data_IF_239654094272
#
_entry.id   IF_239654094272
#
_cell.length_a   1.000
_cell.length_b   1.000
_cell.length_c   1.000
_cell.angle_alpha   90.00
_cell.angle_beta   90.00
_cell.angle_gamma   90.00
#
_symmetry.space_group_name_H-M   'P 1'
#
loop_
_entity.id
_entity.type
_entity.pdbx_description
1 polymer ?
#
# COMPACT_ATOMS: atom_id res chain seq x y z
N UNK A 1 -49.68 7.82 59.47
CA UNK A 1 -48.25 7.89 59.83
C UNK A 1 -47.34 7.17 58.91
N UNK A 2 -46.00 8.04 58.44
CA UNK A 2 -45.03 8.02 57.53
C UNK A 2 -44.27 6.31 57.61
N UNK A 3 -43.98 5.13 56.67
CA UNK A 3 -42.61 6.26 55.66
C UNK A 3 -42.72 6.19 54.38
N UNK A 4 -42.76 6.86 53.39
CA UNK A 4 -41.64 7.41 52.68
C UNK A 4 -40.07 6.27 52.98
N UNK A 5 -40.42 5.32 51.68
CA UNK A 5 -39.32 4.92 51.14
C UNK A 5 -38.49 5.64 49.93
N UNK A 6 -37.63 6.38 49.81
CA UNK A 6 -37.11 6.92 48.28
C UNK A 6 -36.50 6.24 47.53
N UNK A 7 -36.69 5.36 46.57
CA UNK A 7 -35.68 4.81 45.57
C UNK A 7 -35.00 5.59 45.40
N UNK A 8 -33.25 6.19 45.57
CA UNK A 8 -32.85 6.58 44.64
C UNK A 8 -32.18 5.54 44.14
N UNK A 9 -32.70 5.68 43.06
CA UNK A 9 -32.28 4.79 41.36
C UNK A 9 -30.51 5.44 40.64
N UNK A 10 -29.94 4.62 41.27
CA UNK A 10 -28.29 5.06 40.97
C UNK A 10 -28.58 4.59 39.22
N UNK A 11 -28.34 5.77 38.40
CA UNK A 11 -28.49 5.75 36.81
C UNK A 11 -26.33 5.26 36.54
N UNK A 12 -26.34 3.72 36.70
CA UNK A 12 -24.98 3.15 35.80
C UNK A 12 -25.15 3.76 34.32
N UNK A 13 -24.44 4.62 33.85
CA UNK A 13 -24.36 5.05 32.37
C UNK A 13 -23.10 4.09 32.11
N UNK A 14 -23.27 3.23 32.03
CA UNK A 14 -22.14 1.69 30.52
C UNK A 14 -21.39 2.69 29.76
N UNK A 15 -21.02 3.46 29.59
CA UNK A 15 -20.03 3.45 28.41
C UNK A 15 -19.42 2.56 27.67
N UNK A 16 -20.25 2.21 26.89
CA UNK A 16 -19.92 0.93 26.31
C UNK A 16 -19.15 1.72 25.33
N UNK A 17 -17.80 1.98 25.52
CA UNK A 17 -16.89 2.40 24.57
C UNK A 17 -16.12 1.49 23.11
N UNK A 18 -17.37 1.40 22.09
CA UNK A 18 -16.93 0.93 21.03
C UNK A 18 -15.54 1.55 20.32
N UNK A 19 -14.49 0.92 20.99
CA UNK A 19 -13.46 1.32 19.93
C UNK A 19 -13.11 -0.02 19.10
N UNK A 20 -14.02 0.24 18.04
CA UNK A 20 -13.69 -0.14 16.69
C UNK A 20 -12.18 0.13 16.42
N UNK A 21 -11.20 -0.92 17.09
CA UNK A 21 -9.94 -1.01 16.70
C UNK A 21 -10.09 -0.97 15.00
N UNK A 22 -9.76 -0.11 14.11
CA UNK A 22 -9.24 -0.38 12.96
C UNK A 22 -8.55 -1.79 12.74
N UNK A 23 -9.18 -2.54 12.02
CA UNK A 23 -9.01 -3.61 11.23
C UNK A 23 -8.34 -3.12 10.22
N UNK A 24 -6.84 -2.58 10.27
CA UNK A 24 -5.96 -2.90 9.26
C UNK A 24 -5.80 -4.20 9.21
N UNK A 25 -6.77 -4.93 8.27
CA UNK A 25 -6.11 -5.88 7.17
C UNK A 25 -5.81 -5.07 5.72
N UNK A 26 -4.81 -4.72 5.73
CA UNK A 26 -3.97 -4.31 4.35
C UNK A 26 -3.79 -5.52 3.78
N UNK A 27 -4.75 -6.14 2.85
CA UNK A 27 -4.95 -6.88 2.04
C UNK A 27 -3.82 -6.60 0.96
N UNK A 28 -2.78 -7.54 0.82
CA UNK A 28 -1.49 -7.85 -0.15
C UNK A 28 -2.48 -7.70 -1.14
N UNK A 29 -3.18 -6.89 -2.44
CA UNK A 29 -3.49 -7.07 -3.48
C UNK A 29 -2.87 -6.58 -4.53
N UNK A 30 -2.83 -7.65 -5.22
CA UNK A 30 -2.23 -7.64 -6.82
C UNK A 30 -3.16 -6.66 -7.73
N UNK A 31 -2.95 -6.34 -7.59
CA UNK A 31 -3.94 -5.31 -8.90
C UNK A 31 -3.98 -5.50 -10.78
N UNK A 32 -4.68 -6.17 -11.16
CA UNK A 32 -4.29 -6.33 -12.73
C UNK A 32 -5.30 -5.54 -13.68
N UNK A 33 -4.68 -4.63 -14.31
CA UNK A 33 -4.97 -3.53 -15.14
C UNK A 33 -5.48 -3.29 -16.57
N UNK A 34 -6.63 -3.20 -16.62
CA UNK A 34 -7.74 -3.16 -17.91
C UNK A 34 -7.13 -1.66 -18.50
N UNK A 35 -7.76 -1.25 -19.97
CA UNK A 35 -7.40 -0.20 -20.72
C UNK A 35 -8.26 1.00 -20.39
N UNK A 36 -7.15 2.36 -19.34
CA UNK A 36 -7.08 3.18 -19.51
C UNK A 36 -6.64 3.59 -18.20
N UNK A 37 -5.43 3.18 -17.81
CA UNK A 37 -4.43 3.73 -16.69
C UNK A 37 -4.36 2.71 -15.74
N UNK A 38 -3.79 3.48 -14.75
CA UNK A 38 -3.45 2.39 -13.62
C UNK A 38 -3.84 3.80 -12.13
N UNK A 39 -4.48 3.66 -11.22
CA UNK A 39 -5.04 4.70 -10.18
C UNK A 39 -4.01 3.94 -8.88
N UNK A 40 -2.94 4.58 -8.09
CA UNK A 40 -2.18 4.05 -7.36
C UNK A 40 -2.63 5.34 -5.94
N UNK A 41 -2.90 5.02 -5.11
CA UNK A 41 -2.82 6.17 -3.57
C UNK A 41 -3.53 7.22 -4.24
N UNK A 42 -4.77 7.14 -5.29
CA UNK A 42 -5.59 8.43 -5.55
C UNK A 42 -4.65 9.33 -7.02
N UNK A 43 -3.16 8.45 -7.27
CA UNK A 43 -2.97 9.09 -8.17
C UNK A 43 -3.48 8.23 -9.47
N UNK A 44 -3.42 9.06 -10.67
CA UNK A 44 -3.54 8.74 -11.76
C UNK A 44 -2.24 8.37 -12.78
N UNK A 45 -1.81 7.12 -13.37
CA UNK A 45 -0.66 6.86 -14.52
C UNK A 45 -1.59 6.82 -15.67
N UNK A 46 -0.65 7.24 -16.59
CA UNK A 46 -1.46 6.93 -17.73
C UNK A 46 -1.16 5.64 -18.61
N UNK A 47 -0.32 4.76 -18.22
CA UNK A 47 0.30 2.94 -17.97
C UNK A 47 -0.61 2.44 -17.38
N UNK A 48 -0.44 1.32 -18.22
CA UNK A 48 -0.70 -0.02 -17.67
C UNK A 48 0.24 -0.84 -16.74
N UNK A 49 0.13 -0.77 -15.46
CA UNK A 49 1.27 -2.09 -15.10
C UNK A 49 0.60 -3.50 -14.76
N UNK A 50 1.71 -4.27 -15.07
CA UNK A 50 0.75 -5.88 -14.93
C UNK A 50 0.40 -5.96 -13.95
N UNK A 51 1.24 -5.86 -12.76
CA UNK A 51 1.02 -5.95 -11.32
C UNK A 51 1.42 -5.06 -10.58
N UNK A 52 0.55 -4.57 -9.68
CA UNK A 52 0.80 -3.07 -8.43
C UNK A 52 0.81 -4.62 -7.33
N UNK A 53 2.52 -4.26 -6.20
CA UNK A 53 1.68 -4.85 -4.85
C UNK A 53 2.01 -3.62 -3.95
N UNK A 54 1.09 -3.98 -2.69
CA UNK A 54 0.92 -2.64 -1.92
C UNK A 54 1.02 -3.37 -0.60
N UNK A 55 2.08 -2.68 0.20
CA UNK A 55 2.10 -2.91 1.62
C UNK A 55 2.16 -1.58 2.28
N UNK A 56 2.00 -1.99 3.93
CA UNK A 56 2.09 -0.90 4.41
C UNK A 56 3.72 -0.59 4.58
N UNK A 57 3.59 0.89 5.28
CA UNK A 57 5.34 1.50 5.11
C UNK A 57 6.48 1.22 4.38
N UNK A 58 5.89 0.61 3.13
CA UNK A 58 7.22 0.60 1.96
C UNK A 58 6.21 0.89 0.56
N UNK A 59 6.94 2.06 -0.25
CA UNK A 59 6.74 2.24 -1.34
C UNK A 59 6.42 0.94 -2.00
N UNK A 60 5.17 1.14 -3.27
CA UNK A 60 4.54 0.52 -4.05
C UNK A 60 5.21 -0.59 -4.76
N UNK A 61 5.29 -1.46 -5.28
CA UNK A 61 6.30 -2.51 -6.65
C UNK A 61 5.00 -2.18 -7.21
N UNK A 62 5.68 -1.72 -8.60
CA UNK A 62 4.69 -2.24 -9.85
C UNK A 62 5.75 -2.82 -10.58
N UNK A 63 5.17 -3.89 -11.68
CA UNK A 63 5.36 -4.92 -12.34
C UNK A 63 5.13 -4.03 -14.25
N UNK A 64 6.08 -4.15 -15.12
CA UNK A 64 5.91 -4.09 -16.02
C UNK A 64 5.49 -5.07 -16.73
N UNK A 65 4.39 -5.27 -18.48
CA UNK A 65 3.84 -6.19 -18.62
C UNK A 65 4.66 -7.22 -19.60
N UNK A 66 6.33 -6.77 -19.64
CA UNK A 66 7.04 -8.40 -20.28
C UNK A 66 7.78 -9.21 -18.76
N UNK A 67 7.46 -8.60 -18.06
CA UNK A 67 8.51 -9.06 -16.79
C UNK A 67 7.17 -10.01 -15.90
N UNK A 68 8.53 -11.24 -15.10
CA UNK A 68 7.81 -12.09 -14.19
C UNK A 68 7.14 -11.51 -12.98
N UNK A 69 6.42 -11.00 -12.81
CA UNK A 69 5.58 -9.85 -11.53
C UNK A 69 5.21 -11.13 -10.49
N UNK A 70 6.63 -12.07 -9.80
CA UNK A 70 6.69 -12.19 -8.39
C UNK A 70 7.21 -11.11 -7.50
N UNK A 71 6.81 -10.79 -6.56
CA UNK A 71 7.09 -9.77 -6.00
C UNK A 71 8.31 -10.72 -4.98
N UNK A 72 9.55 -9.62 -4.92
CA UNK A 72 10.76 -10.42 -4.41
C UNK A 72 10.86 -8.92 -3.11
N UNK A 73 11.24 -9.86 -2.12
CA UNK A 73 11.18 -9.35 -0.12
C UNK A 73 12.77 -9.11 -0.28
N UNK A 74 13.80 -7.52 -0.07
CA UNK A 74 14.71 -6.99 0.20
C UNK A 74 14.52 -5.98 1.44
N UNK A 75 15.34 -5.96 2.76
CA UNK A 75 15.06 -4.96 3.36
C UNK A 75 13.66 -4.62 4.23
N UNK A 76 12.66 -5.95 4.07
CA UNK A 76 11.06 -5.92 4.39
C UNK A 76 10.74 -5.14 3.38
N UNK A 77 10.68 -4.66 2.29
CA UNK A 77 9.90 -3.95 1.54
C UNK A 77 9.43 -4.66 0.06
N UNK A 78 8.33 -4.82 -0.34
CA UNK A 78 8.06 -5.41 -1.58
C UNK A 78 8.87 -4.83 -2.89
N UNK A 79 9.27 -5.25 -4.11
CA UNK A 79 9.50 -4.76 -5.50
C UNK A 79 9.69 -5.78 -6.38
N UNK A 80 9.92 -5.36 -7.69
CA UNK A 80 9.85 -6.71 -8.59
C UNK A 80 11.41 -6.50 -9.24
N UNK A 81 11.71 -7.51 -10.30
CA UNK A 81 12.79 -7.94 -11.12
C UNK A 81 12.73 -7.85 -12.39
N UNK A 82 13.37 -7.28 -12.94
CA UNK A 82 12.73 -7.17 -14.43
C UNK A 82 13.72 -6.80 -15.42
N UNK A 83 14.95 -7.49 -16.18
CA UNK A 83 16.18 -7.70 -16.83
C UNK A 83 17.27 -7.09 -15.70
N UNK A 84 17.36 -7.62 -14.31
CA UNK A 84 18.20 -7.37 -13.80
C UNK A 84 18.14 -6.07 -12.94
N UNK A 85 17.36 -5.43 -13.01
CA UNK A 85 16.74 -4.28 -12.79
C UNK A 85 15.56 -3.92 -11.77
N UNK A 86 15.83 -3.64 -10.12
CA UNK A 86 14.57 -3.29 -9.23
C UNK A 86 13.57 -2.30 -10.06
N UNK A 87 12.10 -3.05 -10.07
CA UNK A 87 10.91 -2.15 -10.32
C UNK A 87 10.90 -1.73 -8.32
N UNK A 88 10.03 -0.65 -8.52
CA UNK A 88 9.36 0.05 -7.29
C UNK A 88 7.80 0.79 -7.76
N UNK A 89 7.98 1.95 -6.92
CA UNK A 89 7.28 2.88 -7.36
C UNK A 89 7.09 3.70 -8.43
N UNK A 90 5.60 4.23 -8.65
CA UNK A 90 5.03 4.93 -10.19
C UNK A 90 5.91 5.94 -10.01
N UNK A 91 6.18 6.60 -11.01
CA UNK A 91 7.31 7.74 -11.38
C UNK A 91 6.18 8.47 -12.31
N UNK A 92 6.35 9.76 -12.49
CA UNK A 92 6.67 10.90 -13.99
C UNK A 92 7.87 11.49 -13.99
N UNK A 93 8.96 11.48 -12.81
CA UNK A 93 10.14 11.88 -13.08
C UNK A 93 11.37 11.26 -12.54
N UNK A 94 12.23 11.59 -12.62
CA UNK A 94 13.42 10.94 -11.70
C UNK A 94 13.48 11.48 -10.10
N UNK A 95 12.56 12.87 -10.11
CA UNK A 95 12.94 12.86 -9.08
C UNK A 95 11.69 12.61 -8.02
N UNK A 96 10.60 11.72 -8.22
CA UNK A 96 9.68 11.16 -7.87
C UNK A 96 10.29 9.22 -7.13
N UNK A 97 11.37 9.17 -7.74
CA UNK A 97 12.52 8.04 -7.78
C UNK A 97 13.53 8.47 -5.99
N UNK A 98 13.76 7.28 -5.08
CA UNK A 98 14.29 7.30 -4.11
C UNK A 98 15.76 7.98 -5.10
N UNK A 99 16.78 7.90 -3.87
CA UNK A 99 18.26 8.49 -4.34
C UNK A 99 18.78 6.71 -5.06
N UNK A 100 19.32 7.22 -6.49
CA UNK A 100 19.76 6.30 -7.23
C UNK A 100 18.76 5.82 -8.21
N UNK A 101 17.11 6.16 -7.84
CA UNK A 101 16.21 5.42 -9.20
C UNK A 101 16.61 6.39 -10.24
N UNK A 102 16.03 6.04 -11.82
CA UNK A 102 16.08 6.51 -12.65
C UNK A 102 14.44 6.40 -13.27
N UNK A 103 13.49 7.35 -13.84
CA UNK A 103 12.20 6.71 -13.75
C UNK A 103 12.05 6.90 -15.41
N UNK A 104 11.62 5.51 -15.54
CA UNK A 104 11.76 4.55 -17.10
C UNK A 104 10.53 4.12 -16.86
N UNK A 105 9.67 4.06 -18.18
CA UNK A 105 8.26 3.74 -18.46
C UNK A 105 7.43 3.72 -17.44
N UNK A 106 7.46 5.18 -16.50
CA UNK A 106 6.53 5.39 -15.30
C UNK A 106 6.99 5.05 -13.74
N UNK A 107 8.01 3.82 -14.33
CA UNK A 107 8.37 3.01 -13.09
C UNK A 107 9.74 3.47 -12.54
N UNK A 108 10.06 3.77 -11.26
CA UNK A 108 10.99 3.85 -10.46
C UNK A 108 12.17 2.74 -10.66
N UNK A 109 13.17 2.91 -11.57
CA UNK A 109 14.25 1.67 -11.72
C UNK A 109 15.39 1.86 -10.97
N UNK A 110 16.09 0.69 -10.03
CA UNK A 110 17.06 1.02 -9.71
C UNK A 110 18.05 -0.20 -10.15
N UNK A 111 18.98 0.06 -10.65
CA UNK A 111 20.28 -0.88 -10.82
C UNK A 111 21.27 -0.78 -9.28
N UNK A 112 20.67 -2.29 -9.39
CA UNK A 112 21.32 -2.84 -8.44
C UNK A 112 22.55 -3.90 -8.46
N UNK A 113 23.90 -3.30 -8.32
CA UNK A 113 25.04 -4.23 -9.03
C UNK A 113 25.66 -5.66 -7.62
N UNK A 114 24.53 -5.77 -7.67
CA UNK A 114 24.51 -7.15 -6.62
C UNK A 114 23.11 -7.95 -7.09
N UNK A 115 22.21 -7.84 -7.74
CA UNK A 115 21.28 -8.12 -8.89
C UNK A 115 22.35 -9.41 -9.80
N UNK A 116 21.90 -10.53 -9.83
CA UNK A 116 22.87 -11.47 -10.67
C UNK A 116 22.84 -11.16 -11.95
#
# INVERSE_FOLDING_TARGET
>A
MLPTAGIVTLAVAVAIVAHADSLQQQDSVLINFGSGGTFISGTYYPRKFKAVYLRDNCPPAVCEENCLCIPVWRTGCPFYICDGTKLREPCISDLDCAIQGHCQRFICRYFDPILP
#
